data_IF_767669547523
#
_entry.id   IF_767669547523
#
_cell.length_a   1.000
_cell.length_b   1.000
_cell.length_c   1.000
_cell.angle_alpha   90.00
_cell.angle_beta   90.00
_cell.angle_gamma   90.00
#
_symmetry.space_group_name_H-M   'P 1'
#
loop_
_entity.id
_entity.type
_entity.pdbx_description
1 polymer ?
#
# COMPACT_ATOMS: atom_id res chain seq x y z
N UNK A 1 15.24 7.87 -25.48
CA UNK A 1 15.98 7.56 -23.97
C UNK A 1 14.18 7.60 -23.38
N UNK A 2 13.50 7.14 -23.04
CA UNK A 2 12.30 7.20 -22.58
C UNK A 2 12.66 7.20 -20.73
N UNK A 3 13.06 8.39 -20.23
CA UNK A 3 12.89 8.77 -19.18
C UNK A 3 12.23 7.53 -17.49
N UNK A 4 12.68 6.81 -17.25
CA UNK A 4 12.13 5.57 -15.97
C UNK A 4 11.69 7.05 -15.53
N UNK A 5 10.92 7.59 -15.27
CA UNK A 5 10.44 8.76 -14.23
C UNK A 5 9.29 7.92 -13.03
N UNK A 6 10.00 7.48 -12.52
CA UNK A 6 9.76 7.29 -11.60
C UNK A 6 8.64 8.40 -10.38
N UNK A 7 7.23 8.39 -10.46
CA UNK A 7 6.67 9.64 -9.74
C UNK A 7 7.39 9.86 -8.66
N UNK A 8 7.17 11.30 -8.56
CA UNK A 8 7.58 11.68 -7.26
C UNK A 8 6.98 11.36 -6.12
N UNK A 9 6.87 10.92 -5.00
CA UNK A 9 6.43 10.55 -3.70
C UNK A 9 6.55 11.33 -2.70
N UNK A 10 5.16 12.13 -2.67
CA UNK A 10 5.15 13.51 -1.52
C UNK A 10 4.73 13.33 -0.56
N UNK A 11 4.27 11.44 -0.20
CA UNK A 11 4.78 11.10 1.56
C UNK A 11 4.72 9.93 1.80
N UNK A 12 5.42 9.42 2.51
CA UNK A 12 5.74 8.15 2.54
C UNK A 12 5.82 8.20 4.32
N UNK A 13 5.21 6.68 4.97
CA UNK A 13 5.21 6.47 6.62
C UNK A 13 5.45 5.32 6.59
N UNK A 14 6.42 4.80 7.99
CA UNK A 14 6.21 3.59 8.26
C UNK A 14 6.48 3.48 9.60
N UNK A 15 5.67 2.53 10.32
CA UNK A 15 5.62 2.21 11.53
C UNK A 15 5.68 0.89 12.21
N UNK A 16 6.33 0.18 13.06
CA UNK A 16 6.63 -1.02 13.56
C UNK A 16 5.29 -0.97 14.43
N UNK A 17 4.12 -2.06 14.26
CA UNK A 17 3.38 -1.85 14.78
C UNK A 17 3.26 -3.01 16.31
N UNK A 18 4.10 -3.86 15.62
CA UNK A 18 4.13 -5.68 16.52
C UNK A 18 5.63 -5.92 16.27
N UNK A 19 6.19 -6.98 17.25
CA UNK A 19 7.47 -7.44 16.63
C UNK A 19 7.31 -8.21 15.73
N UNK A 20 8.77 -7.85 14.07
CA UNK A 20 8.26 -8.29 13.49
C UNK A 20 7.41 -7.57 12.29
N UNK A 21 6.84 -6.88 12.69
CA UNK A 21 5.21 -6.19 11.82
C UNK A 21 5.35 -5.01 11.84
N UNK A 22 5.27 -4.31 10.34
CA UNK A 22 4.93 -3.43 10.15
C UNK A 22 3.97 -2.99 9.35
N UNK A 23 3.35 -1.58 9.73
CA UNK A 23 2.86 -0.78 8.30
C UNK A 23 3.52 0.28 8.13
N UNK A 24 3.21 -0.28 6.52
CA UNK A 24 4.30 1.18 5.43
C UNK A 24 2.78 1.38 4.80
N UNK A 25 2.94 3.02 4.10
CA UNK A 25 2.37 3.52 3.31
C UNK A 25 2.74 4.94 2.66
N UNK A 26 2.78 4.81 1.04
CA UNK A 26 3.15 5.84 0.38
C UNK A 26 2.32 6.04 -0.33
N UNK A 27 1.79 7.47 -0.59
CA UNK A 27 1.29 8.55 -1.95
C UNK A 27 2.17 8.91 -2.64
N UNK A 28 1.66 9.04 -4.16
CA UNK A 28 2.35 9.51 -5.24
C UNK A 28 1.71 10.09 -5.61
N UNK A 29 1.41 11.25 -6.21
CA UNK A 29 0.66 12.47 -6.89
C UNK A 29 1.06 12.82 -8.31
N UNK A 30 0.56 12.08 -9.20
CA UNK A 30 0.43 12.26 -10.83
C UNK A 30 0.53 13.68 -10.98
N UNK A 31 1.28 14.10 -11.02
CA UNK A 31 0.99 15.53 -12.22
C UNK A 31 1.58 15.53 -13.33
N UNK A 32 2.58 14.84 -14.39
CA UNK A 32 2.55 14.53 -15.57
C UNK A 32 2.82 12.93 -16.01
N UNK A 33 2.30 12.39 -15.14
CA UNK A 33 2.85 10.90 -15.31
C UNK A 33 1.55 9.84 -16.03
N UNK A 34 1.41 9.83 -17.46
CA UNK A 34 0.35 8.81 -18.32
C UNK A 34 0.66 7.69 -17.37
N UNK A 35 1.54 7.17 -17.25
CA UNK A 35 1.01 5.74 -17.00
C UNK A 35 0.48 5.87 -15.61
N UNK A 36 -0.14 6.77 -15.11
CA UNK A 36 -1.41 6.59 -13.78
C UNK A 36 -2.49 7.52 -14.34
N UNK A 37 -3.61 6.71 -13.70
CA UNK A 37 -4.75 7.59 -14.17
C UNK A 37 -4.95 8.49 -13.46
N UNK A 38 -5.55 10.07 -13.45
CA UNK A 38 -5.78 10.71 -12.58
C UNK A 38 -6.56 10.90 -11.26
N UNK A 39 -5.70 11.35 -10.10
CA UNK A 39 -5.95 10.85 -8.93
C UNK A 39 -4.69 10.52 -8.19
N UNK A 40 -4.66 10.01 -6.95
CA UNK A 40 -3.59 9.85 -6.33
C UNK A 40 -3.39 8.35 -6.65
N UNK A 41 -1.86 7.93 -6.66
CA UNK A 41 -1.43 6.40 -6.78
C UNK A 41 -0.62 6.42 -5.15
N UNK A 42 -1.52 4.93 -4.79
CA UNK A 42 -0.76 4.88 -3.20
C UNK A 42 -0.73 3.06 -2.99
N UNK A 43 0.30 2.70 -2.18
CA UNK A 43 0.60 1.51 -1.81
C UNK A 43 0.48 1.47 -0.43
N UNK A 44 -0.73 1.01 0.43
CA UNK A 44 -1.01 0.74 1.84
C UNK A 44 -0.19 -0.62 2.20
N UNK A 45 0.52 -1.05 2.89
CA UNK A 45 1.04 -2.18 3.45
C UNK A 45 1.29 -2.56 4.86
N UNK A 46 0.39 -3.89 5.34
CA UNK A 46 0.95 -4.45 6.82
C UNK A 46 1.37 -5.97 6.21
N UNK A 47 2.03 -5.86 6.68
CA UNK A 47 3.30 -7.31 6.83
C UNK A 47 4.56 -7.07 7.68
N UNK A 48 5.35 -7.79 7.25
CA UNK A 48 6.44 -8.52 8.01
C UNK A 48 7.54 -7.26 7.88
N UNK A 49 8.14 -6.93 8.70
CA UNK A 49 8.99 -5.92 8.32
C UNK A 49 10.27 -6.03 7.49
N UNK A 50 11.06 -7.00 7.30
CA UNK A 50 11.94 -7.51 7.32
C UNK A 50 11.12 -9.66 6.27
N UNK A 51 10.98 -8.91 5.20
CA UNK A 51 10.03 -10.38 4.32
C UNK A 51 10.96 -11.03 3.81
N UNK A 52 12.62 -11.01 3.81
CA UNK A 52 14.12 -11.15 3.47
C UNK A 52 14.72 -12.14 4.89
N UNK A 53 14.29 -11.66 6.12
CA UNK A 53 14.43 -12.35 7.34
C UNK A 53 13.34 -12.57 8.34
N UNK A 54 12.04 -13.08 7.93
CA UNK A 54 11.21 -13.16 8.69
C UNK A 54 11.58 -13.39 10.22
N UNK A 55 10.68 -13.05 11.27
CA UNK A 55 11.04 -13.31 13.03
C UNK A 55 10.96 -15.14 12.74
N UNK A 56 11.41 -16.31 13.97
CA UNK A 56 11.16 -17.49 13.75
C UNK A 56 9.76 -18.12 13.86
N UNK A 57 8.86 -17.15 14.65
CA UNK A 57 7.27 -18.00 15.34
C UNK A 57 6.65 -17.52 13.59
N UNK A 58 7.14 -16.94 12.59
CA UNK A 58 5.87 -16.16 11.38
C UNK A 58 5.65 -17.78 10.85
N UNK A 59 4.58 -18.39 10.78
CA UNK A 59 3.81 -19.17 10.22
C UNK A 59 3.77 -18.94 8.27
N UNK A 60 4.47 -19.49 7.69
CA UNK A 60 4.64 -19.71 6.53
C UNK A 60 3.71 -19.79 5.37
N UNK A 61 3.77 -19.02 3.77
CA UNK A 61 5.00 -19.01 3.38
C UNK A 61 5.36 -17.23 3.37
N UNK A 62 6.94 -17.45 2.87
CA UNK A 62 7.77 -15.42 3.21
C UNK A 62 8.52 -15.57 1.86
N UNK A 63 8.20 -14.50 1.19
CA UNK A 63 8.94 -13.69 0.04
C UNK A 63 8.45 -12.03 -0.24
N UNK A 64 9.11 -11.57 -0.95
CA UNK A 64 8.87 -9.95 -0.61
C UNK A 64 7.52 -9.71 -1.09
N UNK A 65 6.50 -10.64 -1.99
CA UNK A 65 4.80 -10.22 -1.59
C UNK A 65 4.50 -11.12 -0.09
N UNK A 66 5.35 -12.28 -0.13
CA UNK A 66 4.66 -13.32 1.22
C UNK A 66 4.98 -12.71 2.53
N UNK A 67 5.35 -11.70 2.68
CA UNK A 67 5.62 -10.81 3.93
C UNK A 67 4.07 -10.19 4.39
N UNK A 68 3.01 -10.01 2.91
CA UNK A 68 1.88 -9.27 2.77
C UNK A 68 0.81 -10.20 3.96
N UNK A 69 0.81 -9.20 4.47
CA UNK A 69 -0.53 -9.94 5.31
C UNK A 69 -1.83 -8.96 4.67
N UNK A 70 -2.13 -7.64 4.26
CA UNK A 70 -2.94 -7.02 3.71
C UNK A 70 -1.87 -5.69 3.19
N UNK A 71 -2.51 -5.69 1.48
CA UNK A 71 -2.04 -5.07 0.82
C UNK A 71 -2.92 -4.14 -0.26
N UNK A 72 -2.79 -3.01 -0.73
CA UNK A 72 -3.66 -2.30 -1.42
C UNK A 72 -2.74 -1.14 -1.99
N UNK A 73 -3.09 -1.59 -3.51
CA UNK A 73 -1.99 -0.29 -4.44
C UNK A 73 -2.85 -0.39 -5.64
N UNK A 74 -2.48 0.83 -6.19
CA UNK A 74 -3.01 0.92 -7.62
C UNK A 74 -0.90 1.51 -8.87
N UNK A 75 -0.33 1.18 -7.93
CA UNK A 75 0.96 1.51 -8.62
C UNK A 75 1.27 0.13 -9.52
N UNK A 76 0.56 0.20 -10.14
CA UNK A 76 1.09 -0.63 -11.52
C UNK A 76 0.88 -0.20 -12.87
N UNK A 77 0.45 0.60 -13.37
CA UNK A 77 0.65 1.48 -13.78
C UNK A 77 -0.53 1.51 -15.37
N UNK A 78 -1.29 0.86 -14.78
CA UNK A 78 -2.70 0.26 -15.99
C UNK A 78 -3.98 0.62 -15.33
N UNK A 79 -3.91 1.27 -14.28
CA UNK A 79 -4.96 2.19 -13.04
C UNK A 79 -6.15 1.17 -12.24
N UNK A 80 -5.57 -0.10 -12.20
CA UNK A 80 -6.59 -0.98 -11.47
C UNK A 80 -6.23 -0.78 -10.03
N UNK A 81 -6.43 -1.14 -8.97
CA UNK A 81 -6.78 -1.01 -7.76
C UNK A 81 -6.93 -2.83 -7.16
N UNK A 82 -5.65 -2.77 -6.62
CA UNK A 82 -5.72 -4.15 -6.08
C UNK A 82 -5.60 -4.37 -4.74
N UNK A 83 -6.36 -5.51 -4.11
CA UNK A 83 -6.48 -5.47 -2.41
C UNK A 83 -5.67 -7.13 -2.40
N UNK A 84 -4.88 -6.94 -1.48
CA UNK A 84 -4.16 -8.40 -1.64
C UNK A 84 -3.92 -8.94 0.05
N UNK A 85 -4.45 -10.31 0.16
CA UNK A 85 -4.07 -11.17 0.88
C UNK A 85 -3.80 -12.04 1.58
N UNK A 86 -2.39 -11.70 1.86
CA UNK A 86 -1.06 -13.43 2.20
C UNK A 86 -0.81 -12.65 0.27
N UNK A 87 -0.19 -13.51 -0.08
CA UNK A 87 0.07 -13.79 -1.18
C UNK A 87 -0.79 -13.48 -2.39
N UNK A 88 -2.18 -13.76 -2.01
CA UNK A 88 -3.56 -13.70 -3.09
C UNK A 88 -3.81 -12.34 -3.17
N UNK A 89 -4.18 -12.46 -4.38
CA UNK A 89 -5.13 -10.80 -5.35
C UNK A 89 -6.78 -11.10 -4.78
N UNK A 90 -6.86 -10.34 -4.03
CA UNK A 90 -8.65 -10.16 -3.74
C UNK A 90 -9.40 -10.20 -5.39
N UNK A 91 -9.78 -11.11 -6.12
CA UNK A 91 -10.70 -10.95 -7.11
C UNK A 91 -12.00 -10.76 -7.07
N UNK A 92 -12.25 -10.45 -5.81
CA UNK A 92 -13.64 -9.45 -5.31
C UNK A 92 -14.10 -8.27 -4.86
N UNK A 93 -12.92 -7.81 -4.73
CA UNK A 93 -11.91 -6.49 -4.56
C UNK A 93 -12.31 -5.36 -5.82
N UNK A 94 -13.69 -4.68 -5.36
CA UNK A 94 -13.53 -3.63 -5.42
C UNK A 94 -13.48 -1.83 -5.33
N UNK A 95 -12.54 -1.47 -5.96
CA UNK A 95 -12.32 0.01 -5.45
C UNK A 95 -13.65 0.72 -5.23
N UNK A 96 -13.45 1.60 -3.80
CA UNK A 96 -14.36 2.03 -3.36
C UNK A 96 -14.68 3.36 -3.35
N UNK A 97 -13.87 3.80 -4.79
CA UNK A 97 -14.09 4.78 -5.00
C UNK A 97 -13.48 6.62 -4.83
N UNK A 98 -12.39 6.22 -3.39
CA UNK A 98 -11.73 7.25 -3.49
C UNK A 98 -10.60 6.64 -2.56
N UNK A 99 -9.33 7.38 -2.27
CA UNK A 99 -8.11 6.55 -1.28
C UNK A 99 -8.51 6.88 -0.01
N UNK A 100 -9.00 7.94 -0.13
CA UNK A 100 -9.87 8.02 1.63
C UNK A 100 -10.68 7.08 1.91
N UNK A 101 -11.24 6.59 1.03
CA UNK A 101 -11.94 5.22 1.60
C UNK A 101 -11.62 3.84 1.51
N UNK A 102 -9.60 3.79 0.74
CA UNK A 102 -9.00 2.90 1.23
C UNK A 102 -8.26 3.17 2.20
N UNK A 103 -8.07 4.02 2.66
CA UNK A 103 -7.10 4.17 3.78
C UNK A 103 -7.89 4.00 4.82
N UNK A 104 -8.95 4.58 5.37
CA UNK A 104 -10.02 4.06 6.10
C UNK A 104 -10.29 2.51 6.39
N UNK A 105 -10.52 1.62 5.09
CA UNK A 105 -10.84 0.54 5.42
C UNK A 105 -9.81 -0.27 5.31
N UNK A 106 -8.19 0.30 5.22
CA UNK A 106 -7.42 -0.40 5.49
C UNK A 106 -7.09 -0.30 7.17
N UNK A 107 -7.13 1.12 7.90
CA UNK A 107 -6.75 0.85 9.30
C UNK A 107 -8.24 0.36 9.84
N UNK A 108 -9.35 0.10 9.55
CA UNK A 108 -10.24 -0.65 10.07
C UNK A 108 -9.93 -1.77 10.00
N UNK A 109 -9.40 -2.58 8.97
CA UNK A 109 -9.19 -4.37 8.13
C UNK A 109 -8.27 -4.34 9.53
N UNK A 110 -7.08 -3.51 10.10
CA UNK A 110 -5.92 -3.82 10.60
C UNK A 110 -5.88 -3.96 11.88
N UNK A 111 -7.02 -3.17 12.08
CA UNK A 111 -7.41 -2.75 13.60
C UNK A 111 -6.27 -1.95 14.14
N UNK A 112 -5.09 -1.28 13.61
CA UNK A 112 -4.12 0.00 13.60
C UNK A 112 -4.66 1.43 13.89
N UNK A 113 -4.53 1.96 15.07
CA UNK A 113 -4.86 3.31 14.74
C UNK A 113 -4.00 4.12 13.29
N UNK A 114 -4.82 4.76 12.85
CA UNK A 114 -4.33 5.49 11.63
C UNK A 114 -3.33 6.41 12.25
N UNK A 115 -1.94 6.44 11.60
CA UNK A 115 -0.73 7.17 12.04
C UNK A 115 -0.09 8.29 10.60
N UNK A 116 -0.50 9.44 10.86
CA UNK A 116 0.23 10.19 9.39
C UNK A 116 -0.93 11.01 9.11
N UNK A 117 -0.92 11.67 8.01
CA UNK A 117 -2.25 12.52 7.42
C UNK A 117 -3.19 11.72 6.63
N UNK A 118 -4.16 11.95 6.56
CA UNK A 118 -5.03 11.22 5.64
C UNK A 118 -4.45 11.39 4.33
N UNK A 119 -5.40 10.66 3.39
CA UNK A 119 -5.15 11.15 1.63
C UNK A 119 -6.00 12.62 1.58
N UNK A 120 -7.27 12.86 2.20
CA UNK A 120 -8.12 14.66 2.22
C UNK A 120 -7.04 15.19 2.60
N UNK A 121 -5.75 15.49 3.70
CA UNK A 121 -4.91 16.55 3.88
C UNK A 121 -4.11 16.91 2.63
N UNK A 122 -4.20 16.28 1.67
CA UNK A 122 -3.63 16.78 0.63
C UNK A 122 -4.05 16.58 -0.69
N UNK A 123 -5.35 16.71 -0.51
CA UNK A 123 -6.56 17.58 -1.77
C UNK A 123 -6.46 16.04 -3.06
N UNK A 124 -6.37 14.88 -2.85
CA UNK A 124 -6.40 13.72 -3.37
C UNK A 124 -8.04 12.78 -3.16
#
# INVERSE_FOLDING_TARGET
MADDESPEVVYEKRKVVRAGVLVRYKFIYPTAVERYPPGACYALHYGVADPADPPDDTEWPIGPEQGTMLRYDNDHGDGSHHRHVGANLDSEYEFPGSVAAVYDRFFRETGIEPFGPSPEDYDI
#
